data_IF_517453265035
#
_entry.id   IF_517453265035
#
_cell.length_a   1.000
_cell.length_b   1.000
_cell.length_c   1.000
_cell.angle_alpha   90.00
_cell.angle_beta   90.00
_cell.angle_gamma   90.00
#
_symmetry.space_group_name_H-M   'P 1'
#
loop_
_entity.id
_entity.type
_entity.pdbx_description
1 polymer ?
#
# COMPACT_ATOMS: atom_id res chain seq x y z
N UNK A 1 59.93 -46.38 62.91
CA UNK A 1 60.33 -46.84 64.16
C UNK A 1 61.30 -47.64 64.16
N UNK A 2 62.73 -47.61 64.95
CA UNK A 2 63.32 -48.63 64.89
C UNK A 2 62.73 -50.12 65.54
N UNK A 3 62.40 -51.33 64.79
CA UNK A 3 62.52 -52.67 65.30
C UNK A 3 62.98 -52.43 66.93
N UNK A 4 62.19 -52.19 68.19
CA UNK A 4 62.62 -52.72 69.14
C UNK A 4 62.97 -54.25 69.15
N UNK A 5 64.16 -54.48 69.40
CA UNK A 5 65.02 -55.44 69.47
C UNK A 5 64.47 -56.23 70.73
N UNK A 6 63.96 -56.81 71.03
CA UNK A 6 63.67 -57.50 72.40
C UNK A 6 64.91 -58.44 72.97
N UNK A 7 65.88 -57.39 74.11
CA UNK A 7 67.14 -57.77 74.49
C UNK A 7 66.69 -58.90 75.30
N UNK A 8 66.52 -60.17 75.09
CA UNK A 8 66.43 -61.21 76.07
C UNK A 8 67.31 -61.37 76.85
N UNK A 9 68.39 -60.51 77.17
CA UNK A 9 69.31 -60.48 78.30
C UNK A 9 69.24 -59.93 79.29
N UNK A 10 68.79 -58.77 78.67
CA UNK A 10 68.15 -57.36 79.74
C UNK A 10 66.76 -58.10 80.44
N UNK A 11 66.07 -58.62 79.41
CA UNK A 11 64.61 -59.36 80.48
C UNK A 11 65.15 -59.96 81.46
N UNK A 12 65.78 -61.02 80.85
CA UNK A 12 66.36 -62.22 82.00
C UNK A 12 66.68 -61.92 83.69
N UNK A 13 68.08 -60.85 83.30
CA UNK A 13 68.48 -60.01 84.17
C UNK A 13 67.81 -59.34 85.23
N UNK A 14 66.21 -58.74 84.37
CA UNK A 14 65.53 -58.09 85.10
C UNK A 14 64.79 -58.73 86.18
N UNK A 15 64.28 -59.85 85.79
CA UNK A 15 63.96 -60.74 85.97
C UNK A 15 64.32 -61.62 87.32
N UNK A 16 65.77 -61.63 87.35
CA UNK A 16 66.68 -62.21 88.58
C UNK A 16 66.40 -61.15 89.08
N UNK A 17 66.50 -59.38 89.07
CA UNK A 17 66.96 -58.80 90.43
C UNK A 17 65.52 -58.91 91.11
N UNK A 18 64.65 -59.55 90.50
CA UNK A 18 63.28 -59.18 90.72
C UNK A 18 62.53 -60.58 91.59
N UNK A 19 64.21 -61.45 91.81
CA UNK A 19 63.80 -62.89 93.15
C UNK A 19 63.27 -64.14 92.09
N UNK A 20 63.03 -63.78 90.86
CA UNK A 20 63.21 -64.94 89.82
C UNK A 20 64.38 -66.28 89.78
N UNK A 21 64.09 -67.30 89.68
CA UNK A 21 65.21 -68.36 89.87
C UNK A 21 65.50 -68.58 88.42
N UNK A 22 66.76 -68.51 87.69
CA UNK A 22 67.27 -68.43 86.29
C UNK A 22 66.82 -69.48 85.47
N UNK A 23 66.37 -70.88 86.22
CA UNK A 23 65.85 -71.31 85.09
C UNK A 23 64.02 -70.75 84.61
N UNK A 24 63.38 -70.40 85.43
CA UNK A 24 62.30 -69.74 85.43
C UNK A 24 61.91 -68.51 84.89
N UNK A 25 63.42 -67.64 85.02
CA UNK A 25 63.42 -66.14 84.07
C UNK A 25 63.49 -66.68 83.08
N UNK A 26 64.60 -67.51 82.41
CA UNK A 26 64.95 -68.24 81.25
C UNK A 26 63.66 -68.94 80.24
N UNK A 27 63.15 -69.39 80.75
CA UNK A 27 61.89 -70.01 80.26
C UNK A 27 61.08 -68.70 79.89
N UNK A 28 60.39 -68.12 81.22
CA UNK A 28 59.50 -66.49 80.81
C UNK A 28 60.20 -65.52 79.64
N UNK A 29 61.51 -65.32 79.58
CA UNK A 29 62.44 -64.83 78.41
C UNK A 29 62.02 -65.58 77.41
N UNK A 30 62.38 -66.87 77.12
CA UNK A 30 61.71 -67.55 75.91
C UNK A 30 59.92 -67.61 74.88
N UNK A 31 59.27 -67.46 76.33
CA UNK A 31 58.12 -67.66 75.75
C UNK A 31 57.75 -66.27 75.26
N UNK A 32 57.92 -64.61 75.97
CA UNK A 32 57.60 -63.73 75.41
C UNK A 32 58.44 -63.33 74.20
N UNK A 33 59.67 -63.78 73.97
CA UNK A 33 60.50 -64.19 72.78
C UNK A 33 59.67 -64.33 71.39
N UNK A 34 58.85 -65.86 71.76
CA UNK A 34 58.12 -66.33 71.11
C UNK A 34 57.10 -65.47 70.48
N UNK A 35 56.63 -64.39 71.63
CA UNK A 35 55.05 -64.14 71.46
C UNK A 35 55.79 -62.79 70.91
N UNK A 36 56.91 -62.15 70.62
CA UNK A 36 57.40 -60.90 70.14
C UNK A 36 57.72 -61.68 68.55
N UNK A 37 58.17 -62.28 68.56
CA UNK A 37 58.59 -63.05 66.83
C UNK A 37 57.03 -63.92 65.93
N UNK A 38 56.09 -63.49 66.81
CA UNK A 38 55.12 -64.14 66.73
C UNK A 38 53.81 -63.02 66.20
N UNK A 39 54.49 -61.68 66.09
CA UNK A 39 53.14 -60.72 65.68
C UNK A 39 54.04 -60.64 64.45
N UNK A 40 52.83 -60.27 63.40
CA UNK A 40 53.29 -60.08 62.28
C UNK A 40 53.16 -58.06 61.61
N UNK A 41 54.25 -57.74 62.45
CA UNK A 41 54.15 -56.30 62.22
C UNK A 41 54.46 -55.84 61.26
N UNK A 42 54.03 -54.91 60.76
CA UNK A 42 54.56 -53.95 59.49
C UNK A 42 55.71 -53.31 59.47
N UNK A 43 57.19 -53.19 58.95
CA UNK A 43 58.21 -52.96 58.85
C UNK A 43 58.44 -51.53 59.08
N UNK A 44 59.53 -50.55 59.35
CA UNK A 44 59.28 -48.96 59.15
C UNK A 44 59.74 -48.95 57.39
N UNK A 45 60.17 -50.00 56.77
CA UNK A 45 60.27 -50.09 55.42
C UNK A 45 58.96 -50.11 54.66
N UNK A 46 58.49 -51.21 55.09
CA UNK A 46 56.57 -51.40 54.46
C UNK A 46 55.95 -50.21 54.42
N UNK A 47 56.06 -49.56 55.52
CA UNK A 47 55.81 -48.26 55.25
C UNK A 47 56.04 -46.71 54.61
N UNK A 48 57.26 -46.56 54.81
CA UNK A 48 57.96 -46.52 53.71
C UNK A 48 57.90 -46.18 52.68
N UNK A 49 57.70 -47.92 52.27
CA UNK A 49 57.22 -47.65 50.91
C UNK A 49 55.86 -47.89 50.01
N UNK A 50 54.76 -48.24 51.32
CA UNK A 50 53.15 -47.66 51.31
C UNK A 50 53.40 -46.22 51.07
N UNK A 51 53.81 -45.18 51.85
CA UNK A 51 54.12 -43.80 51.86
C UNK A 51 54.63 -43.65 50.18
N UNK A 52 55.06 -43.96 49.69
CA UNK A 52 56.04 -43.69 48.40
C UNK A 52 55.51 -44.23 47.47
N UNK A 53 53.85 -45.52 47.53
CA UNK A 53 53.51 -45.92 46.70
C UNK A 53 51.92 -45.11 46.56
N UNK A 54 51.67 -43.88 47.85
CA UNK A 54 49.89 -43.11 48.10
C UNK A 54 50.97 -42.07 47.58
N UNK A 55 51.78 -41.15 47.48
CA UNK A 55 52.63 -40.05 47.09
C UNK A 55 52.24 -40.55 45.36
N UNK A 56 53.10 -41.67 44.97
CA UNK A 56 53.23 -42.07 43.60
C UNK A 56 51.89 -41.70 42.60
N UNK A 57 50.70 -42.28 43.89
CA UNK A 57 49.04 -42.05 43.35
C UNK A 57 48.62 -41.00 43.25
N UNK A 58 48.76 -39.82 44.29
CA UNK A 58 48.42 -38.75 44.33
C UNK A 58 48.96 -37.79 43.12
N UNK A 59 49.82 -37.71 42.62
CA UNK A 59 51.06 -37.52 42.08
C UNK A 59 50.31 -37.99 40.45
N UNK A 60 50.00 -39.25 40.53
CA UNK A 60 49.31 -39.56 39.36
C UNK A 60 47.77 -38.74 39.15
N UNK A 61 47.21 -38.53 40.18
CA UNK A 61 45.77 -38.11 40.44
C UNK A 61 45.43 -36.45 40.15
N UNK A 62 46.74 -36.23 40.75
CA UNK A 62 46.75 -34.67 40.09
C UNK A 62 47.21 -33.80 38.70
N UNK A 63 48.06 -35.04 38.11
CA UNK A 63 48.59 -35.29 37.04
C UNK A 63 47.02 -35.20 35.99
N UNK A 64 46.46 -36.12 35.98
CA UNK A 64 44.92 -36.57 35.80
C UNK A 64 44.24 -35.49 35.61
N UNK A 65 44.19 -34.77 36.94
CA UNK A 65 42.96 -33.42 37.42
C UNK A 65 43.73 -32.44 36.11
N UNK A 66 45.23 -32.15 35.71
CA UNK A 66 45.46 -31.22 35.37
C UNK A 66 44.63 -31.47 34.46
N UNK A 67 45.32 -32.71 33.27
CA UNK A 67 45.05 -32.80 31.94
C UNK A 67 43.26 -32.56 31.47
N UNK A 68 42.83 -33.39 32.53
CA UNK A 68 41.26 -32.70 32.67
C UNK A 68 41.08 -31.45 32.53
N UNK A 69 41.45 -30.44 33.60
CA UNK A 69 41.30 -28.68 33.33
C UNK A 69 41.41 -28.85 32.06
N UNK A 70 42.37 -29.03 31.59
CA UNK A 70 43.30 -28.93 30.07
C UNK A 70 42.20 -28.80 29.35
N UNK A 71 42.13 -29.99 28.91
CA UNK A 71 40.73 -30.58 27.97
C UNK A 71 39.35 -29.39 27.82
N UNK A 72 39.12 -29.85 29.48
CA UNK A 72 37.85 -28.82 29.58
C UNK A 72 38.06 -27.14 28.78
N UNK A 73 38.96 -26.43 29.63
CA UNK A 73 39.61 -24.94 29.09
C UNK A 73 39.14 -25.07 27.91
N UNK A 74 40.02 -26.15 26.89
CA UNK A 74 40.57 -26.13 25.17
C UNK A 74 39.05 -26.58 24.56
N UNK A 75 38.11 -27.32 25.55
CA UNK A 75 36.51 -27.42 25.24
C UNK A 75 35.49 -26.10 25.02
N UNK A 76 35.81 -25.20 26.36
CA UNK A 76 34.77 -24.08 26.25
C UNK A 76 36.00 -22.58 25.39
N UNK A 77 37.06 -22.85 25.29
CA UNK A 77 37.34 -21.92 23.96
C UNK A 77 36.95 -21.95 22.66
N UNK A 78 36.76 -23.46 22.37
CA UNK A 78 36.47 -23.88 21.15
C UNK A 78 34.64 -23.52 21.13
N UNK A 79 33.95 -23.81 21.81
CA UNK A 79 32.94 -23.62 22.46
C UNK A 79 33.22 -21.89 22.34
N UNK A 80 32.76 -21.06 22.87
CA UNK A 80 33.42 -19.40 23.14
C UNK A 80 33.60 -19.18 21.46
N UNK A 81 34.61 -19.78 20.76
CA UNK A 81 34.81 -19.57 19.36
C UNK A 81 33.74 -19.58 18.33
N UNK A 82 33.07 -20.80 18.41
CA UNK A 82 31.66 -21.14 17.95
C UNK A 82 30.67 -19.77 18.16
N UNK A 83 30.51 -19.52 19.13
CA UNK A 83 29.72 -18.99 19.76
C UNK A 83 29.40 -17.33 19.05
N UNK A 84 31.03 -17.02 18.69
CA UNK A 84 31.40 -15.68 18.69
C UNK A 84 31.19 -15.63 16.69
N UNK A 85 31.26 -16.58 16.19
CA UNK A 85 31.03 -17.35 14.70
C UNK A 85 29.84 -16.99 14.58
N UNK A 86 28.93 -17.98 15.15
CA UNK A 86 27.73 -17.68 15.16
C UNK A 86 27.08 -16.17 14.94
N UNK A 87 27.30 -15.41 16.32
CA UNK A 87 26.99 -14.07 16.19
C UNK A 87 26.99 -13.56 15.16
N UNK A 88 28.24 -13.27 14.67
CA UNK A 88 28.73 -12.83 13.48
C UNK A 88 27.70 -13.46 12.18
N UNK A 89 27.89 -14.09 11.95
CA UNK A 89 26.99 -14.82 10.70
C UNK A 89 25.56 -14.65 10.72
N UNK A 90 25.11 -14.44 12.24
CA UNK A 90 23.27 -13.61 12.44
C UNK A 90 23.20 -12.02 12.18
N UNK A 91 24.33 -11.54 13.03
CA UNK A 91 24.20 -9.99 12.15
C UNK A 91 24.39 -9.59 10.78
N UNK A 92 25.43 -10.38 10.07
CA UNK A 92 25.41 -10.08 8.89
C UNK A 92 24.06 -10.53 7.81
N UNK A 93 23.78 -11.70 8.63
CA UNK A 93 22.03 -11.73 7.56
C UNK A 93 20.95 -10.89 8.87
N UNK A 94 21.05 -10.54 9.43
CA UNK A 94 20.11 -9.66 9.52
C UNK A 94 20.14 -8.05 8.96
N UNK A 95 21.38 -7.60 9.12
CA UNK A 95 22.39 -6.06 8.24
C UNK A 95 21.83 -6.67 6.56
N UNK A 96 21.94 -7.87 5.86
CA UNK A 96 21.34 -8.18 4.39
C UNK A 96 20.08 -8.25 5.04
N UNK A 97 19.10 -8.71 5.07
CA UNK A 97 17.95 -8.82 5.70
C UNK A 97 17.35 -7.29 5.67
N UNK A 98 18.05 -6.38 6.32
CA UNK A 98 17.31 -5.08 6.20
C UNK A 98 17.80 -3.90 5.15
N UNK A 99 18.51 -4.71 4.97
CA UNK A 99 19.14 -3.71 3.45
C UNK A 99 17.97 -4.34 2.15
N UNK A 100 17.76 -5.38 2.42
CA UNK A 100 16.85 -6.13 1.06
C UNK A 100 15.27 -5.10 1.21
N UNK A 101 14.70 -5.29 2.91
CA UNK A 101 13.87 -4.23 3.58
C UNK A 101 13.83 -2.96 2.63
N UNK A 102 14.61 -2.61 3.17
CA UNK A 102 15.06 -0.90 2.63
C UNK A 102 14.75 -0.67 1.33
N UNK A 103 15.51 -1.82 0.75
CA UNK A 103 15.67 -1.75 -0.96
C UNK A 103 14.11 -1.89 -1.42
N UNK A 104 13.15 -3.06 -0.65
CA UNK A 104 11.72 -3.28 -1.46
C UNK A 104 11.08 -1.99 -1.13
N UNK A 105 11.48 -0.96 -0.20
CA UNK A 105 10.11 0.10 0.35
C UNK A 105 10.65 1.09 -0.91
N UNK A 106 11.86 1.50 -0.88
CA UNK A 106 12.51 2.36 -1.81
C UNK A 106 11.16 2.16 -3.55
N UNK A 107 11.59 0.69 -3.55
CA UNK A 107 11.09 0.02 -5.14
C UNK A 107 9.11 0.41 -5.06
N UNK A 108 8.88 0.10 -3.82
CA UNK A 108 7.52 0.06 -3.47
C UNK A 108 7.13 1.67 -4.02
N UNK A 109 7.92 2.29 -2.75
CA UNK A 109 7.36 4.12 -2.85
C UNK A 109 7.66 4.59 -4.26
N UNK A 110 8.44 4.01 -5.02
CA UNK A 110 8.85 4.64 -6.26
C UNK A 110 7.79 4.28 -7.46
N UNK A 111 7.41 3.14 -7.05
CA UNK A 111 5.93 2.46 -7.67
C UNK A 111 4.91 3.19 -7.29
N UNK A 112 4.76 3.49 -6.31
CA UNK A 112 3.55 4.27 -6.18
C UNK A 112 3.25 5.92 -6.58
N UNK A 113 4.38 6.55 -6.48
CA UNK A 113 4.67 7.50 -7.22
C UNK A 113 4.96 7.92 -8.53
N UNK A 114 4.56 6.96 -8.82
CA UNK A 114 4.66 6.66 -11.12
C UNK A 114 3.06 6.38 -10.90
N UNK A 115 2.63 5.75 -9.91
CA UNK A 115 1.29 5.37 -10.10
C UNK A 115 0.31 7.05 -10.06
N UNK A 116 0.79 7.42 -9.05
CA UNK A 116 -0.13 8.73 -8.49
C UNK A 116 0.08 9.91 -9.46
N UNK A 117 1.19 10.30 -10.05
CA UNK A 117 1.96 10.49 -11.84
C UNK A 117 0.82 10.58 -12.85
N UNK A 118 0.38 8.87 -12.91
CA UNK A 118 0.08 8.76 -13.83
C UNK A 118 -1.58 8.86 -13.55
N UNK A 119 -2.40 9.05 -12.32
CA UNK A 119 -3.43 8.96 -12.38
C UNK A 119 -3.99 10.56 -12.50
N UNK A 120 -2.53 11.58 -11.88
CA UNK A 120 -2.61 12.61 -12.42
C UNK A 120 -2.78 13.45 -13.87
N UNK A 121 -1.94 12.80 -14.57
CA UNK A 121 -2.32 13.33 -15.77
C UNK A 121 -3.10 12.54 -16.76
N UNK A 122 -3.88 11.36 -16.37
CA UNK A 122 -5.31 10.82 -16.63
C UNK A 122 -6.32 12.11 -16.27
N UNK A 123 -6.79 12.68 -14.85
CA UNK A 123 -7.00 13.72 -14.81
C UNK A 123 -7.19 15.17 -15.26
N UNK A 124 -6.09 15.09 -16.13
CA UNK A 124 -5.94 16.50 -16.84
C UNK A 124 -6.25 16.08 -17.66
N UNK A 125 -6.02 15.60 -18.45
CA UNK A 125 -6.43 14.72 -19.95
C UNK A 125 -7.52 14.36 -19.80
N UNK A 126 -9.06 14.09 -19.22
CA UNK A 126 -10.20 14.29 -18.81
C UNK A 126 -10.87 15.30 -18.57
N UNK A 127 -10.26 16.33 -17.87
CA UNK A 127 -10.76 17.46 -18.02
C UNK A 127 -10.86 18.57 -19.00
N UNK A 128 -9.17 18.41 -19.91
CA UNK A 128 -8.85 18.85 -21.33
C UNK A 128 -9.96 18.19 -22.27
N UNK A 129 -10.04 17.01 -21.94
CA UNK A 129 -11.64 16.43 -22.98
C UNK A 129 -12.55 17.00 -22.76
N UNK A 130 -13.09 17.36 -21.29
CA UNK A 130 -14.54 18.16 -20.50
C UNK A 130 -14.65 19.54 -21.72
N UNK A 131 -13.69 20.46 -21.27
CA UNK A 131 -13.35 21.56 -21.35
C UNK A 131 -13.64 21.49 -23.28
N UNK A 132 -13.09 20.99 -23.94
CA UNK A 132 -13.18 21.02 -25.45
C UNK A 132 -14.92 20.42 -25.86
N UNK A 133 -15.14 19.25 -25.02
CA UNK A 133 -16.20 19.00 -25.19
C UNK A 133 -17.58 20.39 -24.88
N UNK A 134 -16.97 20.92 -24.45
CA UNK A 134 -18.21 22.29 -23.20
C UNK A 134 -17.95 23.26 -24.75
N UNK A 135 -17.04 23.61 -25.26
CA UNK A 135 -16.37 24.51 -26.15
C UNK A 135 -17.28 24.34 -27.04
N UNK A 136 -17.69 22.96 -27.80
CA UNK A 136 -18.21 22.80 -29.20
C UNK A 136 -19.66 22.55 -28.81
N UNK A 137 -20.05 22.48 -27.66
CA UNK A 137 -21.38 22.86 -27.10
C UNK A 137 -21.69 24.38 -27.22
N UNK A 138 -21.14 25.13 -27.08
CA UNK A 138 -21.34 26.39 -26.93
C UNK A 138 -21.20 26.61 -28.58
N UNK A 139 -20.29 26.41 -29.38
CA UNK A 139 -20.17 26.65 -30.36
C UNK A 139 -21.40 26.33 -31.49
N UNK A 140 -21.67 25.31 -30.92
CA UNK A 140 -22.93 24.61 -31.62
C UNK A 140 -24.28 25.12 -31.28
N UNK A 141 -24.17 25.69 -29.89
CA UNK A 141 -25.39 26.47 -30.33
C UNK A 141 -25.73 27.51 -30.17
N UNK A 142 -24.51 28.34 -30.44
CA UNK A 142 -24.49 29.88 -31.53
C UNK A 142 -24.40 29.71 -32.70
N UNK A 143 -23.99 28.66 -33.50
CA UNK A 143 -24.61 28.20 -35.09
C UNK A 143 -26.33 28.03 -35.05
N UNK A 144 -26.42 27.73 -34.00
CA UNK A 144 -28.11 27.16 -34.07
C UNK A 144 -28.59 28.49 -34.02
N UNK A 145 -28.35 29.29 -32.72
CA UNK A 145 -29.27 30.45 -32.45
C UNK A 145 -28.90 31.46 -33.56
N UNK A 146 -27.70 31.63 -34.66
CA UNK A 146 -27.20 32.27 -35.29
C UNK A 146 -28.37 31.55 -36.42
N UNK A 147 -28.38 30.40 -37.14
CA UNK A 147 -29.51 29.71 -37.97
C UNK A 147 -30.99 30.38 -37.62
N UNK A 148 -31.40 30.13 -36.48
CA UNK A 148 -32.81 30.48 -36.42
C UNK A 148 -33.24 31.95 -36.31
N UNK A 149 -32.09 33.25 -35.79
CA UNK A 149 -32.48 34.65 -36.38
C UNK A 149 -32.24 34.65 -37.87
N UNK A 150 -31.81 33.87 -38.94
CA UNK A 150 -31.80 34.11 -40.04
C UNK A 150 -32.99 33.51 -40.49
N UNK A 151 -33.81 32.73 -39.63
CA UNK A 151 -34.99 32.25 -40.29
C UNK A 151 -36.13 33.25 -40.23
N UNK A 152 -36.07 33.54 -38.68
CA UNK A 152 -36.75 34.47 -38.57
C UNK A 152 -36.89 35.68 -39.01
N UNK A 153 -35.82 36.45 -39.72
CA UNK A 153 -35.38 37.36 -40.47
C UNK A 153 -35.58 37.11 -42.20
N UNK A 154 -35.90 36.00 -42.37
CA UNK A 154 -36.74 35.43 -43.80
C UNK A 154 -38.38 35.91 -43.75
N UNK A 155 -38.42 34.81 -42.77
CA UNK A 155 -40.07 35.27 -42.38
C UNK A 155 -40.23 36.35 -42.02
N UNK A 156 -40.39 37.55 -41.19
CA UNK A 156 -40.26 39.02 -41.07
C UNK A 156 -40.27 39.36 -43.10
N UNK A 157 -39.45 39.40 -43.79
CA UNK A 157 -39.04 39.82 -45.00
C UNK A 157 -39.93 39.16 -46.02
N UNK A 158 -40.83 38.26 -46.02
CA UNK A 158 -41.75 37.45 -46.66
C UNK A 158 -42.91 38.27 -46.20
N UNK A 159 -43.33 38.02 -44.85
CA UNK A 159 -44.39 38.99 -44.34
C UNK A 159 -44.74 40.31 -45.21
N UNK A 160 -43.58 41.31 -44.94
CA UNK A 160 -43.64 42.78 -45.50
C UNK A 160 -43.69 42.47 -47.14
N UNK A 161 -43.72 41.50 -47.82
CA UNK A 161 -43.34 41.41 -49.23
C UNK A 161 -45.20 41.31 -49.84
N UNK A 162 -45.81 40.22 -48.52
CA UNK A 162 -46.39 39.55 -48.58
C UNK A 162 -48.03 40.77 -48.49
N UNK A 163 -47.64 41.62 -47.49
CA UNK A 163 -48.51 42.61 -47.28
C UNK A 163 -48.44 43.75 -48.07
N UNK A 164 -47.08 44.08 -48.69
CA UNK A 164 -46.92 45.02 -50.21
C UNK A 164 -47.98 44.15 -50.99
N UNK A 165 -47.69 43.26 -51.13
CA UNK A 165 -49.04 42.51 -52.27
C UNK A 165 -49.86 42.52 -52.31
N UNK A 166 -50.31 42.46 -50.79
CA UNK A 166 -52.19 42.98 -50.67
C UNK A 166 -52.62 44.26 -50.84
N UNK A 167 -51.70 44.88 -50.56
CA UNK A 167 -52.10 46.57 -49.94
C UNK A 167 -52.20 47.00 -52.09
N UNK A 168 -51.23 46.87 -52.62
CA UNK A 168 -51.23 46.89 -54.19
C UNK A 168 -52.74 46.02 -54.89
N UNK A 169 -52.89 45.01 -54.04
CA UNK A 169 -54.53 43.99 -54.99
C UNK A 169 -55.25 45.18 -54.24
N UNK A 170 -55.52 45.22 -53.13
CA UNK A 170 -56.51 46.36 -52.33
C UNK A 170 -56.62 47.81 -53.29
N UNK A 171 -55.34 48.48 -53.41
CA UNK A 171 -55.57 49.47 -54.51
C UNK A 171 -56.00 49.39 -55.75
N UNK A 172 -55.49 48.46 -56.46
CA UNK A 172 -56.05 48.05 -57.73
C UNK A 172 -57.81 47.85 -57.73
N UNK A 173 -58.19 47.17 -56.56
CA UNK A 173 -59.90 47.05 -56.70
C UNK A 173 -60.67 47.77 -56.12
N UNK A 174 -59.91 48.91 -55.56
CA UNK A 174 -60.12 50.36 -55.39
C UNK A 174 -60.49 51.36 -56.34
N UNK A 175 -59.43 51.29 -57.18
CA UNK A 175 -59.56 51.96 -58.85
C UNK A 175 -60.12 51.10 -59.58
N UNK A 176 -60.78 49.77 -60.14
CA UNK A 176 -61.81 49.29 -60.19
C UNK A 176 -63.28 49.57 -60.08
N UNK A 177 -63.31 49.59 -58.94
CA UNK A 177 -64.69 50.31 -58.23
C UNK A 177 -64.84 51.70 -58.73
N UNK A 178 -63.85 52.78 -58.78
CA UNK A 178 -63.87 53.64 -59.03
C UNK A 178 -64.22 53.66 -60.40
N UNK A 179 -63.28 53.32 -61.51
CA UNK A 179 -63.71 53.22 -62.91
C UNK A 179 -65.08 52.79 -63.47
N UNK A 180 -65.69 51.53 -62.55
CA UNK A 180 -66.52 51.00 -62.56
C UNK A 180 -68.27 52.29 -62.06
N UNK A 181 -67.83 52.89 -61.16
CA UNK A 181 -68.92 53.45 -60.64
C UNK A 181 -69.18 54.87 -61.77
N UNK A 182 -67.76 55.33 -62.25
CA UNK A 182 -67.64 56.58 -63.26
C UNK A 182 -68.45 56.01 -64.55
N UNK A 183 -67.95 54.49 -64.48
CA UNK A 183 -69.02 53.98 -66.14
C UNK A 183 -70.44 53.96 -66.11
N UNK A 184 -71.05 53.88 -64.89
CA UNK A 184 -72.47 53.55 -64.29
C UNK A 184 -73.24 55.53 -64.26
N UNK A 185 -72.48 56.37 -63.61
CA UNK A 185 -72.73 57.50 -63.55
C UNK A 185 -72.83 58.30 -65.34
N UNK A 186 -71.67 57.84 -65.87
CA UNK A 186 -72.07 58.38 -67.65
C UNK A 186 -73.13 57.51 -68.67
N UNK A 187 -73.15 56.17 -67.95
CA UNK A 187 -74.68 55.30 -68.17
C UNK A 187 -75.90 56.13 -67.88
N UNK A 188 -76.05 56.38 -66.50
CA UNK A 188 -77.11 56.95 -65.78
C UNK A 188 -77.22 58.20 -66.32
N UNK A 189 -76.14 59.32 -66.93
CA UNK A 189 -76.88 60.51 -67.53
C UNK A 189 -76.84 60.40 -68.93
N UNK A 190 -76.73 59.39 -69.74
CA UNK A 190 -77.04 59.18 -70.73
C UNK A 190 -78.34 58.50 -71.12
N UNK A 191 -78.79 58.05 -70.19
CA UNK A 191 -80.36 57.71 -69.76
C UNK A 191 -81.06 58.99 -69.57
N UNK A 192 -80.63 59.38 -68.38
CA UNK A 192 -81.11 60.80 -68.24
C UNK A 192 -81.80 61.57 -69.06
N UNK A 193 -80.77 61.68 -70.55
CA UNK A 193 -80.71 62.44 -71.66
C UNK A 193 -81.91 62.11 -72.36
N UNK A 194 -81.62 60.33 -72.56
CA UNK A 194 -82.43 59.89 -73.25
C UNK A 194 -83.71 60.51 -73.50
N UNK A 195 -84.40 60.04 -71.73
CA UNK A 195 -85.45 60.75 -71.23
C UNK A 195 -85.87 61.51 -71.28
N UNK A 196 -84.98 63.20 -71.42
CA UNK A 196 -85.16 64.31 -71.33
C UNK A 196 -85.71 64.56 -72.87
N UNK A 197 -84.99 63.51 -73.88
CA UNK A 197 -85.05 64.09 -75.42
C UNK A 197 -86.49 63.23 -75.86
N UNK A 198 -86.81 62.16 -74.91
CA UNK A 198 -88.01 61.51 -75.11
C UNK A 198 -89.47 62.36 -75.14
N UNK A 199 -89.23 63.14 -73.67
CA UNK A 199 -90.12 64.12 -73.39
C UNK A 199 -90.19 64.44 -73.79
N UNK A 200 -89.86 65.34 -74.88
CA UNK A 200 -89.49 67.06 -75.43
C UNK A 200 -90.38 66.42 -76.57
N UNK A 201 -90.16 64.99 -77.37
CA UNK A 201 -90.35 64.30 -78.55
C UNK A 201 -91.70 64.44 -78.04
N UNK A 202 -92.52 64.23 -76.91
CA UNK A 202 -93.90 63.61 -76.88
C UNK A 202 -94.65 65.12 -76.64
N UNK A 203 -94.33 66.11 -75.75
CA UNK A 203 -94.77 67.36 -75.97
C UNK A 203 -94.69 68.25 -77.08
N UNK A 204 -93.97 67.92 -78.02
CA UNK A 204 -93.72 68.24 -79.48
C UNK A 204 -95.57 67.77 -80.63
N UNK A 205 -94.98 66.18 -80.12
CA UNK A 205 -96.12 65.46 -80.51
C UNK A 205 -97.52 66.04 -80.09
N UNK A 206 -98.03 65.68 -78.59
CA UNK A 206 -99.02 66.53 -78.73
C UNK A 206 -99.40 68.14 -79.13
N UNK A 207 -98.49 68.80 -79.07
CA UNK A 207 -98.66 70.45 -79.79
C UNK A 207 -99.71 70.28 -80.94
N UNK A 208 -98.28 69.21 -81.87
CA UNK A 208 -99.34 68.91 -83.06
C UNK A 208 -100.72 68.09 -83.28
N UNK A 209 -101.04 67.37 -82.12
CA UNK A 209 -101.92 66.84 -82.35
C UNK A 209 -103.32 67.39 -81.84
N UNK A 210 -102.95 69.06 -81.06
CA UNK A 210 -103.67 70.07 -80.24
C UNK A 210 -103.98 71.01 -81.97
N UNK A 211 -102.98 70.93 -82.49
CA UNK A 211 -103.01 71.86 -84.03
C UNK A 211 -103.55 71.38 -84.98
N UNK A 212 -103.76 69.71 -84.67
CA UNK A 212 -104.74 69.27 -86.31
C UNK A 212 -105.82 69.07 -85.27
N UNK A 213 -106.42 69.18 -84.12
CA UNK A 213 -108.10 69.22 -83.77
C UNK A 213 -108.74 70.59 -83.36
N UNK A 214 -108.35 71.65 -83.96
CA UNK A 214 -108.64 72.96 -84.20
C UNK A 214 -108.98 73.19 -85.61
#
# INVERSE_FOLDING_TARGET
MALVTLDTQQVVENLEKAGILTPHARAISFVIRQSHEAVDVATKRDLDDLGKGIDANFERTDAKIIDLRKDMDAGFEKTDAKITDLRKDMGANFEKTDAKITDLRKDMDAGFEKTDAKITDLRKDMDAGFERTDAKITDLRKDMDAGFEKTDAKITDLRKDMDAGFEKTDAKITDLRKDMDAGFEKTDAKITDLRKDMDIRFEQIDKRFEQVNM
#
